data_IF_931611830984
#
_entry.id   IF_931611830984
#
_cell.length_a   1.000
_cell.length_b   1.000
_cell.length_c   1.000
_cell.angle_alpha   90.00
_cell.angle_beta   90.00
_cell.angle_gamma   90.00
#
_symmetry.space_group_name_H-M   'P 1'
#
loop_
_entity.id
_entity.type
_entity.pdbx_description
1 polymer ?
#
# COMPACT_ATOMS: atom_id res chain seq x y z
N UNK A 1 31.15 -16.08 -2.00
CA UNK A 1 30.84 -15.27 -2.86
C UNK A 1 29.22 -14.34 -2.45
N UNK A 2 29.25 -13.25 -1.82
CA UNK A 2 27.84 -12.42 -1.40
C UNK A 2 27.03 -13.26 -1.95
N UNK A 3 26.04 -13.57 -0.88
CA UNK A 3 24.89 -14.46 -0.99
C UNK A 3 23.94 -13.25 -2.01
N UNK A 4 23.01 -14.19 -2.96
CA UNK A 4 22.23 -12.95 -3.55
C UNK A 4 20.60 -13.30 -2.81
N UNK A 5 19.90 -12.51 -2.84
CA UNK A 5 18.69 -12.06 -2.23
C UNK A 5 17.68 -11.53 -3.29
N UNK A 6 16.82 -12.48 -3.43
CA UNK A 6 15.57 -11.91 -4.33
C UNK A 6 14.75 -11.18 -3.87
N UNK A 7 14.28 -10.34 -3.52
CA UNK A 7 12.78 -9.75 -3.36
C UNK A 7 11.79 -10.02 -4.31
N UNK A 8 10.57 -10.00 -3.89
CA UNK A 8 10.01 -10.52 -5.05
C UNK A 8 8.39 -9.61 -4.82
N UNK A 9 8.40 -8.87 -5.53
CA UNK A 9 7.01 -8.01 -4.98
C UNK A 9 7.74 -6.12 -4.86
N UNK A 10 7.62 -5.10 -5.62
CA UNK A 10 8.00 -4.00 -5.87
C UNK A 10 7.31 -2.94 -4.74
N UNK A 11 6.14 -3.89 -4.09
CA UNK A 11 5.49 -2.74 -3.41
C UNK A 11 6.45 -2.11 -2.15
N UNK A 12 5.47 -1.45 -0.90
CA UNK A 12 6.56 -0.52 0.32
C UNK A 12 7.18 -1.50 0.78
N UNK A 13 6.81 -2.83 1.22
CA UNK A 13 7.84 -4.08 1.98
C UNK A 13 9.11 -4.50 1.34
N UNK A 14 8.42 -4.55 -0.07
CA UNK A 14 9.95 -4.80 -1.39
C UNK A 14 10.99 -4.09 -1.49
N UNK A 15 10.53 -2.67 -1.59
CA UNK A 15 11.67 -1.85 -1.35
C UNK A 15 12.17 -1.08 -0.44
N UNK A 16 11.25 -1.56 1.01
CA UNK A 16 11.71 -1.31 2.28
C UNK A 16 13.34 -2.21 2.72
N UNK A 17 12.71 -3.38 2.28
CA UNK A 17 13.64 -4.71 2.26
C UNK A 17 14.97 -4.25 1.54
N UNK A 18 14.52 -4.25 0.35
CA UNK A 18 15.70 -3.83 -0.74
C UNK A 18 16.46 -2.71 0.06
N UNK A 19 16.06 -1.70 0.47
CA UNK A 19 16.77 -0.32 1.30
C UNK A 19 17.72 -0.91 2.07
N UNK A 20 16.95 -1.67 3.34
CA UNK A 20 17.72 -2.42 4.60
C UNK A 20 19.20 -3.71 4.00
N UNK A 21 18.30 -4.37 3.10
CA UNK A 21 19.65 -4.88 2.48
C UNK A 21 20.64 -4.41 2.11
N UNK A 22 20.40 -3.25 1.23
CA UNK A 22 21.64 -2.31 0.71
C UNK A 22 23.05 -2.12 1.93
N UNK A 23 22.04 -1.78 3.15
CA UNK A 23 22.72 -1.34 4.20
C UNK A 23 23.36 -2.10 5.28
N UNK A 24 23.51 -3.19 4.53
CA UNK A 24 24.23 -3.95 5.87
C UNK A 24 25.39 -4.28 5.69
N UNK A 25 26.40 -4.41 6.41
CA UNK A 25 27.71 -4.05 6.56
C UNK A 25 28.46 -4.82 5.51
N UNK A 26 27.84 -5.92 4.97
CA UNK A 26 28.33 -6.68 3.71
C UNK A 26 27.05 -6.84 3.04
N UNK A 27 26.77 -5.98 2.11
CA UNK A 27 25.17 -6.15 1.29
C UNK A 27 25.56 -7.40 0.56
N UNK A 28 24.33 -7.85 0.12
CA UNK A 28 24.60 -9.16 -0.62
C UNK A 28 23.57 -8.89 -2.27
N UNK A 29 24.03 -9.24 -2.99
CA UNK A 29 23.36 -9.09 -4.27
C UNK A 29 21.84 -9.18 -4.06
N UNK A 30 21.07 -7.94 -4.47
CA UNK A 30 19.65 -7.53 -4.47
C UNK A 30 18.91 -7.28 -5.94
N UNK A 31 18.46 -8.45 -5.99
CA UNK A 31 17.44 -8.83 -7.09
C UNK A 31 15.60 -8.34 -6.74
N UNK A 32 15.59 -7.01 -7.26
CA UNK A 32 14.38 -6.86 -7.27
C UNK A 32 13.29 -7.40 -8.15
N UNK A 33 12.09 -8.43 -8.00
CA UNK A 33 11.33 -8.32 -9.21
C UNK A 33 9.77 -7.90 -9.12
N UNK A 34 9.56 -7.27 -9.90
CA UNK A 34 8.17 -6.65 -9.85
C UNK A 34 7.64 -7.25 -11.71
N UNK A 35 6.14 -7.39 -11.14
CA UNK A 35 5.47 -7.86 -12.33
C UNK A 35 4.87 -6.59 -13.08
N UNK A 36 4.76 -5.65 -12.37
CA UNK A 36 4.40 -4.28 -13.22
C UNK A 36 5.00 -3.57 -13.72
N UNK A 37 4.67 -1.87 -14.40
CA UNK A 37 5.67 -1.75 -15.06
C UNK A 37 6.44 -0.20 -14.13
N UNK A 38 5.94 -0.33 -12.68
CA UNK A 38 6.06 0.34 -11.81
C UNK A 38 6.80 0.01 -10.55
N UNK A 39 7.33 0.60 -9.56
CA UNK A 39 7.30 0.18 -8.02
C UNK A 39 6.48 0.88 -7.43
N UNK A 40 6.49 1.26 -6.07
CA UNK A 40 5.75 1.85 -5.03
C UNK A 40 4.28 0.73 -4.68
N UNK A 41 4.27 0.03 -5.31
CA UNK A 41 2.55 -0.71 -4.96
C UNK A 41 1.48 -0.02 -5.19
N UNK A 42 0.36 0.14 -4.69
CA UNK A 42 -1.09 0.78 -4.42
C UNK A 42 -0.38 2.32 -4.34
N UNK A 43 0.96 2.65 -3.33
CA UNK A 43 0.85 4.22 -3.49
C UNK A 43 1.70 4.70 -4.88
N UNK A 44 0.91 5.90 -4.90
CA UNK A 44 1.71 6.54 -6.42
C UNK A 44 1.11 8.37 -5.79
N UNK A 45 2.22 8.97 -6.52
CA UNK A 45 2.28 11.00 -6.05
C UNK A 45 2.10 11.30 -7.73
N UNK A 46 0.88 12.29 -7.43
CA UNK A 46 0.92 13.28 -8.26
C UNK A 46 1.39 14.62 -8.42
N UNK A 47 2.39 15.13 -8.92
CA UNK A 47 2.26 16.73 -9.05
C UNK A 47 1.51 17.72 -9.78
N UNK A 48 0.65 18.81 -9.01
CA UNK A 48 -0.24 19.71 -9.80
C UNK A 48 1.35 20.62 -10.12
N UNK A 49 0.65 21.43 -11.28
CA UNK A 49 0.99 22.50 -12.03
C UNK A 49 1.58 23.84 -11.04
N UNK A 50 1.26 23.65 -9.72
CA UNK A 50 0.81 24.91 -8.87
C UNK A 50 2.47 24.70 -7.88
N UNK A 51 2.80 22.86 -8.05
CA UNK A 51 3.64 21.93 -7.30
C UNK A 51 2.86 21.36 -6.03
N UNK A 52 2.04 21.28 -5.39
CA UNK A 52 1.20 20.70 -4.86
C UNK A 52 1.76 19.34 -5.34
N UNK A 53 1.75 18.62 -3.96
CA UNK A 53 1.75 16.81 -3.74
C UNK A 53 0.45 16.05 -4.04
N UNK A 54 0.00 15.47 -4.65
CA UNK A 54 -0.94 14.35 -4.08
C UNK A 54 -0.24 13.30 -3.94
N UNK A 55 -0.61 12.54 -2.18
CA UNK A 55 -0.42 11.25 -1.99
C UNK A 55 -1.64 10.09 -2.46
N UNK A 56 -1.80 9.38 -3.71
CA UNK A 56 -2.62 8.36 -3.90
C UNK A 56 -2.05 6.96 -3.18
N UNK A 57 -3.44 6.53 -2.86
CA UNK A 57 -3.35 5.14 -2.18
C UNK A 57 -4.77 4.61 -1.71
N UNK A 58 -4.37 3.47 -1.13
CA UNK A 58 -5.65 2.93 -0.63
C UNK A 58 -6.39 3.13 0.82
N UNK A 59 -4.87 3.96 1.52
CA UNK A 59 -5.09 4.66 2.60
C UNK A 59 -4.71 6.02 2.37
N UNK A 60 -4.90 7.35 2.82
CA UNK A 60 -4.23 8.40 2.10
C UNK A 60 -3.46 9.08 3.32
N UNK A 61 -2.33 9.77 2.82
CA UNK A 61 -1.61 10.29 3.48
C UNK A 61 -1.73 11.86 2.85
N UNK A 62 -1.70 12.45 4.26
CA UNK A 62 -2.77 14.07 4.41
C UNK A 62 -1.44 15.10 3.13
N UNK A 63 -1.88 15.85 2.19
CA UNK A 63 -0.74 16.63 2.09
C UNK A 63 -0.96 18.04 2.84
N UNK A 64 0.43 18.13 2.77
CA UNK A 64 1.26 18.70 4.04
C UNK A 64 1.03 20.48 2.98
N UNK A 65 1.05 21.22 4.20
CA UNK A 65 1.28 23.10 4.13
C UNK A 65 -0.11 23.70 3.90
N UNK A 66 -0.69 24.99 3.44
CA UNK A 66 -1.84 25.65 3.38
C UNK A 66 -2.27 25.09 2.17
N UNK A 67 -1.79 24.66 0.92
CA UNK A 67 -2.55 23.86 -0.44
C UNK A 67 -3.31 22.60 0.52
N UNK A 68 -3.01 21.90 1.10
CA UNK A 68 -2.98 20.69 1.61
C UNK A 68 -4.31 20.25 2.60
N UNK A 69 -4.36 22.26 3.69
CA UNK A 69 -5.76 22.37 3.85
C UNK A 69 -6.75 22.34 3.34
N UNK A 70 -7.03 22.78 2.21
CA UNK A 70 -7.56 23.77 1.27
C UNK A 70 -8.24 22.97 0.45
N UNK A 71 -7.40 21.39 0.45
CA UNK A 71 -8.00 20.99 -1.04
C UNK A 71 -8.23 19.33 -0.80
N UNK A 72 -8.62 18.68 0.36
CA UNK A 72 -8.72 17.30 -0.21
C UNK A 72 -9.86 17.00 1.30
N UNK A 73 -11.54 16.95 0.59
CA UNK A 73 -12.36 16.14 0.90
C UNK A 73 -12.01 14.23 0.70
N UNK A 74 -10.80 13.72 0.90
CA UNK A 74 -10.63 12.53 0.74
C UNK A 74 -11.92 11.02 0.93
N UNK A 75 -13.03 11.29 -0.26
CA UNK A 75 -14.02 10.00 0.49
C UNK A 75 -13.29 8.74 0.04
N UNK A 76 -13.60 7.82 0.88
CA UNK A 76 -13.33 6.40 0.95
C UNK A 76 -14.38 5.87 0.69
N UNK A 77 -14.68 5.56 -0.88
CA UNK A 77 -15.81 4.25 -0.91
C UNK A 77 -15.60 3.02 -1.10
N UNK A 78 -16.25 2.39 -0.32
CA UNK A 78 -15.55 0.34 -1.02
C UNK A 78 -15.97 -0.11 0.68
N UNK A 79 -14.77 -0.79 1.02
CA UNK A 79 -14.70 -1.76 2.02
C UNK A 79 -15.37 -3.12 1.20
N UNK A 80 -15.78 -3.89 2.22
CA UNK A 80 -16.43 -5.20 2.14
C UNK A 80 -17.69 -5.01 1.36
N UNK A 81 -18.10 -4.52 0.73
CA UNK A 81 -19.76 -4.12 0.17
C UNK A 81 -19.51 -3.52 -0.97
N UNK A 82 -17.95 -3.03 -1.57
CA UNK A 82 -17.64 -2.16 -2.80
C UNK A 82 -19.32 -2.84 -3.95
N UNK A 83 -18.46 -4.36 -4.68
CA UNK A 83 -19.28 -4.91 -5.40
C UNK A 83 -20.83 -4.98 -5.47
N UNK A 84 -21.23 -4.85 -3.87
CA UNK A 84 -22.69 -5.04 -3.59
C UNK A 84 -23.02 -3.49 -3.60
N UNK A 85 -22.39 -2.52 -3.67
CA UNK A 85 -23.08 -1.22 -3.75
C UNK A 85 -22.47 -0.47 -4.89
N UNK A 86 -21.67 -1.03 -5.80
CA UNK A 86 -21.58 -0.50 -6.88
C UNK A 86 -20.56 -1.23 -8.05
N UNK A 87 -21.09 -2.43 -8.06
CA UNK A 87 -20.87 -3.78 -9.10
C UNK A 87 -19.53 -4.20 -9.18
N UNK A 88 -19.02 -4.53 -10.18
CA UNK A 88 -17.83 -4.88 -10.21
C UNK A 88 -16.53 -3.90 -10.38
N UNK A 89 -15.66 -4.01 -9.62
CA UNK A 89 -14.55 -2.83 -9.44
C UNK A 89 -13.62 -2.83 -10.65
N UNK A 90 -13.41 -3.33 -11.92
CA UNK A 90 -13.04 -3.66 -12.85
C UNK A 90 -13.60 -3.04 -14.05
N UNK A 91 -15.11 -2.53 -13.55
CA UNK A 91 -16.21 -1.84 -15.35
C UNK A 91 -17.03 -1.00 -14.61
N UNK A 92 -16.98 -1.08 -13.00
CA UNK A 92 -17.25 0.49 -12.64
C UNK A 92 -17.08 1.97 -13.13
N UNK A 93 -18.05 2.42 -13.93
CA UNK A 93 -17.89 3.84 -14.03
C UNK A 93 -17.35 5.01 -13.12
N UNK A 94 -16.51 5.84 -13.50
CA UNK A 94 -16.09 6.66 -12.45
C UNK A 94 -16.63 7.32 -12.06
N UNK A 95 -17.75 7.89 -12.81
CA UNK A 95 -18.59 9.40 -12.84
C UNK A 95 -19.83 8.56 -12.00
N UNK A 96 -19.91 7.71 -11.37
CA UNK A 96 -21.11 7.05 -10.41
C UNK A 96 -20.28 7.03 -9.37
N UNK A 97 -19.05 6.84 -9.24
CA UNK A 97 -18.36 7.37 -7.82
C UNK A 97 -18.28 8.43 -7.39
N UNK A 98 -17.69 9.30 -8.35
CA UNK A 98 -17.60 10.94 -8.31
C UNK A 98 -18.94 11.28 -7.98
N UNK A 99 -20.12 11.39 -8.26
CA UNK A 99 -21.53 11.56 -7.83
C UNK A 99 -21.97 10.85 -6.41
N UNK A 100 -21.61 9.68 -5.91
CA UNK A 100 -21.47 9.14 -4.88
C UNK A 100 -20.70 9.51 -3.81
N UNK A 101 -19.18 10.02 -3.90
CA UNK A 101 -18.85 11.07 -3.50
C UNK A 101 -19.17 12.05 -2.76
N UNK A 102 -19.84 13.17 -3.54
CA UNK A 102 -20.14 14.80 -4.12
C UNK A 102 -21.84 14.09 -3.18
N UNK A 103 -22.45 13.30 -3.15
CA UNK A 103 -23.95 13.42 -2.63
C UNK A 103 -23.32 13.14 -0.63
N UNK A 104 -22.55 12.21 -0.81
CA UNK A 104 -22.11 11.89 0.68
C UNK A 104 -21.36 13.14 1.36
N UNK A 105 -20.83 13.57 0.74
CA UNK A 105 -20.10 14.83 1.37
C UNK A 105 -20.79 16.12 1.41
N UNK A 106 -22.21 16.25 0.57
CA UNK A 106 -22.96 17.53 0.59
C UNK A 106 -24.13 16.70 1.73
N UNK A 107 -24.07 15.72 2.10
CA UNK A 107 -25.33 15.03 3.32
C UNK A 107 -24.44 15.45 4.28
N UNK A 108 -23.09 14.92 4.46
CA UNK A 108 -22.04 14.70 5.74
C UNK A 108 -21.37 15.56 6.18
N UNK A 109 -21.33 16.67 5.20
CA UNK A 109 -20.66 18.11 5.62
C UNK A 109 -20.93 19.03 5.33
N UNK A 110 -22.10 19.22 4.18
CA UNK A 110 -22.97 20.24 4.42
C UNK A 110 -22.44 21.35 3.37
N UNK A 111 -21.68 20.77 2.80
CA UNK A 111 -20.84 21.24 1.55
C UNK A 111 -21.60 21.26 0.30
N UNK A 112 -21.63 22.38 -0.17
CA UNK A 112 -22.60 22.65 -1.56
C UNK A 112 -21.81 22.77 -2.84
N UNK A 113 -20.96 23.62 -3.16
CA UNK A 113 -20.29 23.95 -4.22
C UNK A 113 -19.58 22.42 -4.62
N UNK A 114 -19.79 22.18 -6.30
CA UNK A 114 -19.13 21.60 -7.37
C UNK A 114 -17.30 21.30 -6.61
N UNK A 115 -16.77 20.22 -6.73
CA UNK A 115 -15.55 20.44 -6.66
C UNK A 115 -14.71 21.28 -7.59
N UNK A 116 -13.10 21.98 -7.53
CA UNK A 116 -13.15 22.56 -8.72
C UNK A 116 -12.00 21.22 -9.57
N UNK A 117 -11.30 20.60 -9.15
CA UNK A 117 -10.77 18.97 -9.36
C UNK A 117 -11.31 17.86 -8.79
N UNK A 118 -11.34 17.23 -9.78
CA UNK A 118 -11.86 15.61 -8.44
C UNK A 118 -10.61 14.38 -9.57
N UNK A 119 -10.34 13.38 -8.73
CA UNK A 119 -9.16 12.33 -8.83
C UNK A 119 -10.21 10.72 -8.63
N UNK A 120 -10.94 10.46 -9.22
CA UNK A 120 -11.23 9.01 -9.09
C UNK A 120 -10.31 8.15 -9.20
N UNK A 121 -10.04 6.99 -8.09
CA UNK A 121 -9.10 6.19 -8.49
C UNK A 121 -9.79 4.44 -8.19
N UNK A 122 -10.03 3.64 -8.44
CA UNK A 122 -10.40 2.36 -8.13
C UNK A 122 -9.23 1.41 -7.95
N UNK A 123 -8.79 1.07 -6.30
CA UNK A 123 -7.96 0.44 -5.81
C UNK A 123 -8.71 -0.98 -5.44
N UNK A 124 -8.28 -2.46 -6.58
CA UNK A 124 -8.71 -3.63 -6.53
C UNK A 124 -7.84 -4.62 -5.21
N UNK A 125 -8.52 -5.28 -4.40
CA UNK A 125 -7.58 -5.87 -3.83
C UNK A 125 -6.59 -4.91 -3.22
N UNK A 126 -6.80 -4.45 -2.69
CA UNK A 126 -5.59 -3.41 -2.00
C UNK A 126 -5.29 -3.33 -0.64
N UNK A 127 -6.45 -3.90 0.16
CA UNK A 127 -6.15 -3.87 1.59
C UNK A 127 -6.40 -5.60 2.19
N UNK A 128 -5.92 -6.15 2.19
CA UNK A 128 -5.97 -7.62 2.67
C UNK A 128 -6.97 -7.55 4.15
N UNK A 129 -8.13 -8.40 3.61
CA UNK A 129 -8.54 -8.67 4.97
C UNK A 129 -8.00 -10.05 6.03
N UNK A 130 -7.70 -9.42 7.16
CA UNK A 130 -7.68 -10.62 7.88
C UNK A 130 -8.97 -11.55 8.34
N UNK A 131 -9.12 -12.27 7.85
CA UNK A 131 -10.71 -12.90 8.18
C UNK A 131 -9.97 -13.82 9.98
N UNK A 132 -11.19 -14.40 10.51
CA UNK A 132 -11.19 -15.36 11.41
C UNK A 132 -9.91 -16.88 11.20
N UNK A 133 -9.30 -16.75 11.15
CA UNK A 133 -7.61 -17.55 11.12
C UNK A 133 -6.84 -17.13 10.43
N UNK A 134 -6.56 -16.11 10.83
CA UNK A 134 -5.16 -15.15 10.24
C UNK A 134 -4.05 -15.07 11.19
N UNK A 135 -4.66 -15.06 12.50
CA UNK A 135 -3.28 -15.60 13.11
C UNK A 135 -2.39 -16.34 13.39
N UNK A 136 -3.06 -17.92 13.19
CA UNK A 136 -2.51 -19.24 13.02
C UNK A 136 -1.20 -19.26 12.05
N UNK A 137 -0.99 -17.93 10.98
CA UNK A 137 0.00 -17.44 10.36
C UNK A 137 0.31 -18.80 9.48
N UNK A 138 -0.47 -19.66 8.85
CA UNK A 138 0.37 -21.03 8.42
C UNK A 138 1.20 -20.97 7.16
N UNK A 139 1.41 -19.72 6.26
CA UNK A 139 2.13 -20.20 5.84
C UNK A 139 3.58 -20.03 6.24
N UNK A 140 3.83 -19.09 7.07
CA UNK A 140 4.73 -18.42 8.08
C UNK A 140 4.88 -19.79 8.78
N UNK A 141 4.21 -20.52 9.32
CA UNK A 141 4.64 -22.05 10.33
C UNK A 141 5.28 -22.64 9.62
N UNK A 142 4.65 -22.93 8.42
CA UNK A 142 4.88 -23.81 7.36
C UNK A 142 6.03 -23.73 6.38
N UNK A 143 6.64 -22.34 6.66
CA UNK A 143 8.06 -22.39 5.77
C UNK A 143 8.95 -22.52 6.97
N UNK A 144 9.04 -22.35 8.73
CA UNK A 144 9.87 -22.06 9.43
C UNK A 144 9.59 -24.20 9.80
N UNK A 145 8.90 -24.74 9.51
CA UNK A 145 8.85 -26.02 9.73
C UNK A 145 9.81 -27.26 8.69
N UNK A 146 9.56 -26.26 7.60
CA UNK A 146 9.70 -27.39 6.41
C UNK A 146 11.58 -26.44 6.35
N UNK A 147 12.06 -25.49 7.15
CA UNK A 147 12.95 -24.67 7.21
C UNK A 147 13.34 -24.32 5.38
N UNK A 148 12.58 -23.39 4.99
CA UNK A 148 12.69 -22.79 3.56
C UNK A 148 13.49 -21.83 3.63
N UNK A 149 14.39 -21.29 3.00
CA UNK A 149 14.64 -20.14 2.58
C UNK A 149 14.24 -18.97 1.92
N UNK A 150 12.82 -18.53 3.03
CA UNK A 150 11.90 -17.55 2.28
C UNK A 150 11.50 -16.69 3.60
N UNK A 151 11.36 -15.69 3.54
CA UNK A 151 10.55 -14.71 4.15
C UNK A 151 9.28 -13.85 3.95
N UNK A 152 8.43 -13.84 4.11
CA UNK A 152 7.27 -13.20 4.03
C UNK A 152 7.22 -11.81 5.00
N UNK A 153 6.65 -10.97 4.14
CA UNK A 153 6.43 -9.26 4.06
C UNK A 153 5.88 -8.89 3.61
N UNK A 154 4.78 -7.87 3.83
CA UNK A 154 4.34 -6.85 3.57
C UNK A 154 2.68 -6.96 4.07
N UNK A 155 1.83 -6.40 3.58
CA UNK A 155 0.27 -6.10 4.02
C UNK A 155 -0.48 -7.37 4.40
N UNK A 156 0.15 -8.27 3.57
CA UNK A 156 -0.75 -9.84 3.15
C UNK A 156 -0.37 -10.56 4.99
N UNK A 157 0.54 -9.97 6.15
CA UNK A 157 1.08 -10.73 6.54
C UNK A 157 1.16 -10.66 7.96
N UNK A 158 1.79 -9.36 8.29
CA UNK A 158 2.00 -8.84 9.51
C UNK A 158 1.59 -7.13 9.83
N UNK A 159 0.41 -6.59 9.46
CA UNK A 159 -0.56 -5.72 9.37
C UNK A 159 -0.48 -4.65 8.14
N UNK A 160 -1.34 -3.99 8.11
CA UNK A 160 -1.95 -3.45 7.15
C UNK A 160 -1.48 -1.76 6.85
N UNK A 161 -0.63 -1.61 7.69
CA UNK A 161 -0.17 -0.32 7.51
C UNK A 161 1.49 -0.03 6.92
N UNK A 162 1.49 1.17 6.50
CA UNK A 162 2.93 1.59 5.89
C UNK A 162 4.00 1.53 6.87
N UNK A 163 3.75 2.17 7.98
CA UNK A 163 4.51 1.21 9.30
C UNK A 163 4.81 -0.06 9.31
N UNK A 164 3.55 -0.65 9.46
CA UNK A 164 3.71 -2.44 9.64
C UNK A 164 4.49 -2.80 8.55
N UNK A 165 4.29 -2.71 6.87
CA UNK A 165 4.68 -2.86 5.89
C UNK A 165 6.72 -2.63 5.53
N UNK A 166 6.84 -1.25 6.51
CA UNK A 166 8.56 -1.58 6.58
C UNK A 166 8.90 -2.06 7.58
N UNK A 167 8.60 -2.05 8.91
CA UNK A 167 8.50 -2.92 10.07
C UNK A 167 8.75 -4.48 9.85
N UNK A 168 8.17 -4.90 9.14
CA UNK A 168 8.06 -6.53 8.79
C UNK A 168 9.33 -6.84 7.65
N UNK A 169 9.33 -5.61 6.97
CA UNK A 169 10.68 -5.76 5.86
C UNK A 169 11.95 -5.55 6.87
N UNK A 170 11.92 -4.55 7.81
CA UNK A 170 13.27 -4.82 8.80
C UNK A 170 13.97 -5.73 9.14
N UNK A 171 12.80 -6.52 9.86
CA UNK A 171 12.30 -8.21 11.03
C UNK A 171 12.78 -8.60 10.05
N UNK A 172 12.67 -9.42 8.74
CA UNK A 172 12.84 -10.05 8.24
C UNK A 172 14.72 -9.89 7.45
N UNK A 173 14.70 -8.79 7.32
CA UNK A 173 16.46 -8.46 6.90
C UNK A 173 16.92 -8.93 8.03
N UNK A 174 16.98 -8.76 9.27
CA UNK A 174 17.80 -8.82 10.22
C UNK A 174 17.44 -10.20 10.87
N UNK A 175 16.38 -11.05 10.42
CA UNK A 175 16.93 -12.32 10.69
C UNK A 175 17.60 -12.87 9.68
N UNK A 176 17.64 -12.62 8.27
CA UNK A 176 18.71 -12.77 7.46
C UNK A 176 20.32 -12.80 7.20
N UNK A 177 20.42 -11.72 7.95
CA UNK A 177 21.48 -10.97 7.74
C UNK A 177 22.43 -11.13 9.23
N UNK A 178 21.72 -11.56 10.26
CA UNK A 178 21.81 -10.95 11.60
C UNK A 178 21.52 -9.51 11.90
N UNK A 179 21.77 -8.95 13.68
CA UNK A 179 21.07 -7.92 14.11
C UNK A 179 22.17 -6.61 13.42
N UNK A 180 21.99 -5.86 13.78
CA UNK A 180 22.69 -4.10 12.95
C UNK A 180 23.65 -3.89 14.21
N UNK A 181 25.05 -3.70 14.10
CA UNK A 181 25.52 -3.10 15.60
C UNK A 181 25.39 -1.97 15.12
#
# INVERSE_FOLDING_TARGET
>A
MAPTVAVVGGGISGLAACYHLSRGPRPPKVLLLEAGARLGGWLQSTRAADGAVFEHGPRGIRPGGAAGADTLHMVMLGGAWFEQSFGDPATVAPELLLHRAQAAVREQLGLEPAPTHSIVRVHQACIPQYTLGHWQQRISRFLAEHHLPLSLIGASYSGVSVNDCIASAKAAVERLLGPRH
#
